data_IF_301021954658
#
_entry.id   IF_301021954658
#
_cell.length_a   1.000
_cell.length_b   1.000
_cell.length_c   1.000
_cell.angle_alpha   90.00
_cell.angle_beta   90.00
_cell.angle_gamma   90.00
#
_symmetry.space_group_name_H-M   'P 1'
#
loop_
_entity.id
_entity.type
_entity.pdbx_description
1 polymer ?
#
# COMPACT_ATOMS: atom_id res chain seq x y z
N UNK A 1 27.30 -30.12 -38.60
CA UNK A 1 26.04 -30.08 -38.22
C UNK A 1 25.55 -29.59 -36.37
N UNK A 2 26.24 -28.34 -36.25
CA UNK A 2 25.89 -27.82 -35.05
C UNK A 2 24.20 -26.88 -34.81
N UNK A 3 23.86 -27.39 -33.23
CA UNK A 3 22.48 -26.93 -33.67
C UNK A 3 22.95 -26.12 -32.73
N UNK A 4 22.36 -24.51 -32.72
CA UNK A 4 22.04 -23.56 -31.65
C UNK A 4 20.89 -23.94 -30.99
N UNK A 5 21.74 -23.89 -29.57
CA UNK A 5 20.56 -23.69 -28.14
C UNK A 5 20.63 -21.73 -27.95
N UNK A 6 19.29 -21.73 -28.64
CA UNK A 6 18.32 -20.27 -28.11
C UNK A 6 17.95 -20.20 -26.47
N UNK A 7 18.62 -19.56 -25.85
CA UNK A 7 18.70 -19.52 -24.37
C UNK A 7 17.29 -17.88 -24.55
N UNK A 8 16.11 -18.83 -23.53
CA UNK A 8 15.06 -17.40 -23.57
C UNK A 8 15.30 -16.77 -22.32
N UNK A 9 15.49 -15.17 -22.94
CA UNK A 9 15.53 -14.23 -21.92
C UNK A 9 14.10 -14.23 -21.33
N UNK A 10 14.34 -13.94 -19.61
CA UNK A 10 13.07 -13.54 -18.86
C UNK A 10 12.73 -12.23 -19.41
N UNK A 11 11.76 -12.16 -20.16
CA UNK A 11 10.78 -10.78 -19.77
C UNK A 11 10.09 -10.76 -19.00
N UNK A 12 11.00 -9.23 -18.53
CA UNK A 12 10.51 -7.96 -17.65
C UNK A 12 9.26 -7.58 -18.12
N UNK A 13 7.92 -8.62 -17.52
CA UNK A 13 6.82 -7.63 -17.04
C UNK A 13 6.42 -6.28 -16.50
N UNK A 14 7.01 -5.16 -17.51
CA UNK A 14 6.78 -3.79 -17.29
C UNK A 14 4.82 -3.29 -17.73
N UNK A 15 4.21 -3.26 -16.22
CA UNK A 15 2.77 -3.52 -16.43
C UNK A 15 2.94 -1.87 -16.54
N UNK A 16 2.76 -1.82 -18.00
CA UNK A 16 2.40 -0.59 -18.47
C UNK A 16 0.71 -0.25 -17.97
N UNK A 17 0.99 0.76 -17.57
CA UNK A 17 -0.62 1.49 -17.09
C UNK A 17 -0.69 1.92 -18.11
N UNK A 18 -2.17 1.69 -18.13
CA UNK A 18 -2.80 2.13 -20.02
C UNK A 18 -3.54 3.73 -19.55
N UNK A 19 -3.36 3.96 -21.06
CA UNK A 19 -3.94 5.42 -21.48
C UNK A 19 -5.38 5.44 -20.74
N UNK A 20 -6.40 4.48 -20.38
CA UNK A 20 -7.73 4.83 -20.43
C UNK A 20 -7.71 5.14 -18.24
N UNK A 21 -6.56 4.21 -17.85
CA UNK A 21 -6.70 4.55 -16.31
C UNK A 21 -5.97 5.60 -16.20
N UNK A 22 -5.12 6.29 -16.92
CA UNK A 22 -4.70 7.61 -16.90
C UNK A 22 -5.80 8.66 -16.78
N UNK A 23 -6.19 8.75 -18.02
CA UNK A 23 -7.57 9.82 -18.16
C UNK A 23 -8.53 9.56 -17.18
N UNK A 24 -9.11 8.49 -16.54
CA UNK A 24 -9.99 8.02 -15.20
C UNK A 24 -9.37 8.67 -14.06
N UNK A 25 -7.95 9.53 -13.97
CA UNK A 25 -7.99 9.59 -12.65
C UNK A 25 -7.76 11.64 -12.72
N UNK A 26 -8.22 11.81 -13.75
CA UNK A 26 -8.24 12.94 -13.95
C UNK A 26 -6.92 14.10 -13.72
N UNK A 27 -6.94 15.57 -14.02
CA UNK A 27 -5.92 16.10 -14.60
C UNK A 27 -4.78 16.09 -13.11
N UNK A 28 -5.50 16.15 -11.61
CA UNK A 28 -4.74 16.73 -10.81
C UNK A 28 -3.67 14.69 -10.33
N UNK A 29 -4.62 14.21 -10.43
CA UNK A 29 -4.15 12.27 -10.01
C UNK A 29 -3.62 11.85 -11.01
N UNK A 30 -3.58 11.80 -12.29
CA UNK A 30 -3.45 10.82 -13.57
C UNK A 30 -1.43 10.99 -13.52
N UNK A 31 -0.77 12.10 -12.80
CA UNK A 31 0.75 12.13 -12.85
C UNK A 31 1.34 11.76 -11.63
N UNK A 32 0.32 11.27 -10.54
CA UNK A 32 0.36 10.27 -9.75
C UNK A 32 -0.12 8.92 -9.37
N UNK A 33 -0.60 8.43 -10.93
CA UNK A 33 -1.05 7.02 -11.01
C UNK A 33 0.02 6.26 -10.67
N UNK A 34 -0.22 4.91 -9.81
CA UNK A 34 0.76 3.81 -9.24
C UNK A 34 1.58 3.33 -10.88
N UNK A 35 2.72 3.19 -10.48
CA UNK A 35 3.37 2.88 -11.51
C UNK A 35 4.35 1.71 -11.50
N UNK A 36 5.11 1.60 -9.98
CA UNK A 36 5.94 0.35 -9.59
C UNK A 36 5.85 0.69 -8.10
N UNK A 37 5.20 -0.78 -8.02
CA UNK A 37 4.45 -1.11 -6.90
C UNK A 37 5.40 -1.42 -6.08
N UNK A 38 5.78 -0.78 -4.68
CA UNK A 38 6.90 -1.27 -3.42
C UNK A 38 6.11 -1.90 -2.54
N UNK A 39 6.78 -2.73 -1.68
CA UNK A 39 6.30 -3.71 -0.38
C UNK A 39 7.37 -2.67 0.64
N UNK A 40 6.38 -2.51 2.09
CA UNK A 40 7.25 -2.59 2.86
C UNK A 40 6.47 -4.10 4.08
N UNK A 41 7.25 -4.58 4.86
CA UNK A 41 6.75 -6.08 5.56
C UNK A 41 7.35 -5.35 7.01
N UNK A 42 6.41 -5.54 7.48
CA UNK A 42 6.42 -5.38 9.44
C UNK A 42 6.07 -7.00 9.86
N UNK A 43 7.07 -7.24 10.72
CA UNK A 43 6.98 -8.57 11.25
C UNK A 43 6.95 -8.40 12.77
N UNK A 44 5.85 -8.79 13.73
CA UNK A 44 5.60 -8.45 14.95
C UNK A 44 5.89 -10.18 15.62
N UNK A 45 5.66 -9.83 16.88
CA UNK A 45 5.49 -11.71 17.76
C UNK A 45 4.18 -12.37 16.82
N UNK A 46 3.17 -11.79 16.60
CA UNK A 46 2.15 -12.51 16.35
C UNK A 46 1.53 -12.60 14.91
N UNK A 47 2.20 -11.59 14.23
CA UNK A 47 2.31 -11.69 12.22
C UNK A 47 3.20 -10.74 11.66
N UNK A 48 3.24 -11.06 9.96
CA UNK A 48 3.22 -10.47 8.98
C UNK A 48 2.54 -9.44 8.95
N UNK A 49 2.57 -8.40 8.02
CA UNK A 49 1.95 -7.89 7.52
C UNK A 49 2.80 -7.19 6.32
N UNK A 50 2.04 -7.14 5.23
CA UNK A 50 2.81 -6.39 3.89
C UNK A 50 1.73 -5.25 3.88
N UNK A 51 2.63 -3.53 3.70
CA UNK A 51 1.88 -2.24 3.19
C UNK A 51 2.40 -2.22 1.78
N UNK A 52 1.27 -1.70 0.84
CA UNK A 52 1.86 -1.53 -0.37
C UNK A 52 2.26 -0.17 -0.82
N UNK A 53 2.88 0.68 -1.41
CA UNK A 53 2.91 1.97 -2.25
C UNK A 53 1.33 2.11 -2.60
N UNK A 54 0.85 1.12 -3.20
CA UNK A 54 -0.56 1.45 -3.97
C UNK A 54 -1.46 1.95 -3.24
N UNK A 55 -1.66 2.96 -2.92
CA UNK A 55 -3.00 3.32 -2.27
C UNK A 55 -2.24 3.50 -0.63
N UNK A 56 -1.25 3.24 -0.33
CA UNK A 56 -0.66 3.01 1.20
C UNK A 56 -1.65 1.80 1.54
N UNK A 57 -1.88 0.75 1.07
CA UNK A 57 -3.19 -0.28 1.43
C UNK A 57 -2.53 -1.53 2.08
N UNK A 58 -2.98 -2.42 2.67
CA UNK A 58 -2.36 -3.57 3.78
C UNK A 58 -2.88 -4.68 2.53
N UNK A 59 -1.58 -5.07 1.62
CA UNK A 59 -1.11 -5.96 0.76
C UNK A 59 -1.95 -7.26 1.28
N UNK A 60 -1.29 -7.99 2.51
CA UNK A 60 -1.25 -9.25 3.36
C UNK A 60 -0.75 -8.94 4.61
N UNK A 61 -1.80 -9.68 5.06
CA UNK A 61 -1.39 -9.78 6.89
C UNK A 61 -1.55 -11.39 7.22
N UNK A 62 -1.04 -12.25 7.65
CA UNK A 62 -0.33 -13.30 8.06
C UNK A 62 -0.39 -13.87 9.39
N UNK A 63 -0.83 -14.58 10.14
CA UNK A 63 -1.10 -14.81 12.08
C UNK A 63 0.31 -15.97 11.73
N UNK A 64 0.56 -15.81 12.59
CA UNK A 64 2.62 -16.97 12.89
C UNK A 64 2.05 -17.90 13.51
N UNK A 65 1.47 -17.80 14.82
CA UNK A 65 0.47 -18.56 15.79
C UNK A 65 -0.75 -19.35 15.51
N UNK A 66 -1.07 -19.04 14.24
CA UNK A 66 -2.91 -19.79 13.73
C UNK A 66 -2.51 -20.61 13.04
N UNK A 67 -3.06 -22.02 12.70
CA UNK A 67 -2.71 -22.87 11.80
C UNK A 67 -4.18 -22.90 11.00
N UNK A 68 -4.31 -23.53 10.03
CA UNK A 68 -5.41 -24.12 8.61
C UNK A 68 -4.95 -25.44 9.92
N UNK A 69 -6.37 -25.96 9.48
CA UNK A 69 -6.51 -27.87 8.87
C UNK A 69 -5.49 -28.09 8.11
N UNK A 70 -5.10 -27.71 7.48
CA UNK A 70 -4.28 -27.94 6.15
C UNK A 70 -2.65 -27.52 6.39
N UNK A 71 -2.50 -27.56 8.05
CA UNK A 71 -1.31 -26.70 8.43
C UNK A 71 -0.52 -25.69 8.10
N UNK A 72 -1.44 -24.83 7.08
CA UNK A 72 -0.64 -23.46 6.46
C UNK A 72 -1.44 -22.24 7.36
N UNK A 73 -0.19 -21.21 7.31
CA UNK A 73 -0.73 -19.97 8.32
C UNK A 73 -2.01 -19.72 8.12
N UNK A 74 -2.94 -19.24 8.87
CA UNK A 74 -4.06 -18.18 8.59
C UNK A 74 -3.29 -17.25 8.02
N UNK A 75 -4.26 -16.58 6.68
CA UNK A 75 -4.46 -15.24 6.30
C UNK A 75 -5.69 -14.67 6.61
N UNK A 76 -5.16 -13.77 7.65
CA UNK A 76 -6.57 -12.72 7.79
C UNK A 76 -6.78 -10.96 6.21
N UNK A 77 -5.86 -11.44 5.94
CA UNK A 77 -5.90 -10.39 4.56
C UNK A 77 -5.22 -11.24 3.59
N UNK A 78 -5.92 -11.93 2.62
CA UNK A 78 -5.23 -12.32 1.39
C UNK A 78 -4.10 -11.96 0.49
N UNK A 79 -3.28 -11.93 0.47
CA UNK A 79 -2.02 -11.32 -0.67
C UNK A 79 -2.64 -10.98 -1.66
N UNK A 80 -2.27 -9.53 -1.68
CA UNK A 80 -2.52 -8.62 -2.71
C UNK A 80 -4.44 -8.38 -2.63
N UNK A 81 -4.76 -8.46 -1.51
CA UNK A 81 -6.12 -7.87 -1.27
C UNK A 81 -6.52 -6.15 -1.00
N UNK A 82 -5.60 -5.60 -0.92
CA UNK A 82 -5.55 -4.44 -1.05
C UNK A 82 -6.63 -3.64 0.41
N UNK A 83 -6.66 -3.64 1.34
CA UNK A 83 -7.46 -3.52 2.55
C UNK A 83 -7.17 -1.92 2.83
N UNK A 84 -7.97 -1.41 3.47
CA UNK A 84 -7.63 -0.14 4.49
C UNK A 84 -7.33 1.24 3.04
N UNK A 85 -8.11 0.85 1.93
CA UNK A 85 -8.31 2.03 0.63
C UNK A 85 -9.00 2.95 1.49
N UNK A 86 -9.22 3.78 0.52
CA UNK A 86 -9.22 5.28 0.05
C UNK A 86 -10.00 5.40 -0.49
N UNK A 87 -11.47 6.00 -0.76
CA UNK A 87 -11.91 6.72 -2.18
C UNK A 87 -12.21 8.41 -2.02
N UNK A 88 -12.18 8.73 -2.92
CA UNK A 88 -12.83 10.44 -3.08
C UNK A 88 -12.99 10.77 -4.27
N UNK A 89 -14.13 11.94 -3.96
CA UNK A 89 -13.90 12.71 -5.28
C UNK A 89 -13.20 14.00 -5.72
N UNK A 90 -12.49 13.97 -6.98
CA UNK A 90 -11.82 14.91 -7.19
C UNK A 90 -12.30 16.44 -7.41
N UNK A 91 -12.00 17.95 -7.23
CA UNK A 91 -12.81 18.92 -7.78
C UNK A 91 -12.72 18.90 -9.26
N UNK A 92 -12.31 18.27 -9.92
CA UNK A 92 -12.60 17.67 -11.50
C UNK A 92 -13.57 17.23 -11.78
N UNK A 93 -14.23 16.43 -10.82
CA UNK A 93 -15.53 15.55 -10.93
C UNK A 93 -15.61 14.69 -11.17
N UNK A 94 -14.22 13.64 -11.07
CA UNK A 94 -13.54 12.81 -11.02
C UNK A 94 -13.52 11.15 -9.73
N UNK A 95 -14.27 10.44 -9.44
CA UNK A 95 -13.58 9.25 -8.97
C UNK A 95 -12.79 8.65 -8.63
N UNK A 96 -11.87 9.14 -7.26
CA UNK A 96 -10.54 8.48 -7.41
C UNK A 96 -10.74 7.37 -6.63
N UNK A 97 -10.05 6.21 -6.77
CA UNK A 97 -9.42 4.97 -5.96
C UNK A 97 -8.10 5.13 -5.73
N UNK A 98 -7.91 5.56 -4.12
CA UNK A 98 -6.93 5.90 -4.20
C UNK A 98 -5.71 4.73 -4.22
N UNK A 99 -5.91 3.44 -4.31
CA UNK A 99 -5.27 2.15 -4.88
C UNK A 99 -4.52 2.26 -5.98
N UNK A 100 -4.86 2.89 -7.26
CA UNK A 100 -4.54 3.49 -8.21
C UNK A 100 -3.75 4.26 -8.38
N UNK A 101 -3.14 5.08 -6.86
CA UNK A 101 -2.35 6.07 -6.86
C UNK A 101 -0.99 6.10 -6.29
N UNK A 102 0.01 6.36 -6.10
CA UNK A 102 1.19 5.92 -5.92
C UNK A 102 1.73 6.54 -4.70
N UNK A 103 1.85 5.99 -3.42
CA UNK A 103 1.91 6.49 -2.53
C UNK A 103 3.56 6.00 -2.21
N UNK A 104 4.69 7.16 -1.57
CA UNK A 104 5.59 6.92 -0.65
C UNK A 104 5.63 6.51 0.11
N UNK A 105 6.24 4.75 1.15
CA UNK A 105 6.20 4.70 2.01
C UNK A 105 7.55 5.33 3.09
N UNK A 106 7.21 5.70 4.38
CA UNK A 106 8.07 6.40 4.84
C UNK A 106 8.51 6.06 6.20
N UNK A 107 8.91 5.33 6.58
CA UNK A 107 8.59 4.71 7.88
C UNK A 107 9.67 6.12 9.00
N UNK A 108 8.66 5.93 10.20
CA UNK A 108 9.32 6.88 10.99
C UNK A 108 10.56 7.27 11.65
N UNK A 109 11.48 5.88 11.48
CA UNK A 109 12.46 5.72 12.11
C UNK A 109 13.43 5.19 10.99
N UNK A 110 14.73 5.16 10.25
CA UNK A 110 15.49 5.16 9.71
C UNK A 110 16.10 3.60 10.17
N UNK A 111 16.01 2.94 11.20
CA UNK A 111 16.24 1.61 11.30
C UNK A 111 15.80 0.82 10.35
N UNK A 112 14.91 0.98 9.85
CA UNK A 112 14.27 -0.12 8.60
C UNK A 112 15.06 -0.43 7.55
N UNK A 113 15.72 -1.61 7.63
CA UNK A 113 16.22 -1.71 6.26
C UNK A 113 15.47 -2.45 5.03
N UNK A 114 16.04 -2.51 3.85
CA UNK A 114 15.19 -2.75 2.72
C UNK A 114 13.79 -2.91 3.15
N UNK A 115 13.47 -2.44 3.11
CA UNK A 115 11.67 -1.71 3.24
C UNK A 115 11.46 -3.31 4.38
N UNK A 116 12.02 -3.67 5.26
CA UNK A 116 11.26 -4.57 6.40
C UNK A 116 11.93 -4.08 7.69
N UNK A 117 11.06 -4.49 8.52
CA UNK A 117 11.20 -4.27 10.03
C UNK A 117 10.86 -4.97 10.83
N UNK A 118 11.14 -5.17 12.07
CA UNK A 118 11.02 -6.60 13.31
C UNK A 118 10.82 -5.41 14.49
N UNK A 119 9.41 -5.95 14.86
CA UNK A 119 8.78 -5.05 16.08
C UNK A 119 8.17 -6.13 17.14
N UNK A 120 9.25 -6.09 18.54
CA UNK A 120 8.66 -7.16 19.50
C UNK A 120 8.38 -6.65 20.56
N UNK A 121 7.68 -7.36 21.45
CA UNK A 121 6.82 -7.02 22.65
C UNK A 121 6.07 -5.78 22.94
N UNK A 122 6.25 -4.59 23.31
CA UNK A 122 5.33 -3.67 23.67
C UNK A 122 6.29 -2.43 22.88
N UNK A 123 7.48 -2.68 22.18
CA UNK A 123 7.79 -1.97 20.96
C UNK A 123 6.64 -1.61 20.18
N UNK A 124 6.37 -0.10 19.49
CA UNK A 124 5.86 0.33 18.26
C UNK A 124 6.71 0.31 17.17
N UNK A 125 6.37 0.56 15.83
CA UNK A 125 6.50 1.45 14.79
C UNK A 125 5.83 1.49 13.82
N UNK A 126 5.80 2.78 13.35
CA UNK A 126 5.20 3.76 12.67
C UNK A 126 5.87 3.82 11.55
N UNK A 127 4.91 3.63 10.43
CA UNK A 127 4.92 3.62 8.80
C UNK A 127 3.76 4.42 8.42
N UNK A 128 4.18 5.82 7.44
CA UNK A 128 3.83 7.04 7.02
C UNK A 128 3.64 6.52 5.50
N UNK A 129 2.13 6.47 4.79
CA UNK A 129 1.66 6.15 3.49
C UNK A 129 1.38 7.21 2.74
N UNK A 130 2.68 8.14 2.50
CA UNK A 130 1.91 9.54 1.88
C UNK A 130 2.32 9.81 0.35
N UNK A 131 1.12 10.55 -0.05
CA UNK A 131 0.61 10.94 -1.50
C UNK A 131 1.01 12.64 -1.68
N UNK A 132 2.01 12.94 -1.97
CA UNK A 132 2.17 14.55 -2.13
C UNK A 132 1.20 14.54 -3.64
N UNK A 133 0.22 15.71 -3.39
CA UNK A 133 -0.45 15.76 -4.56
C UNK A 133 0.07 17.67 -4.86
N UNK A 134 0.67 18.51 -4.16
CA UNK A 134 1.42 19.63 -4.29
C UNK A 134 1.93 19.89 -3.33
N UNK A 135 3.12 20.49 -3.79
CA UNK A 135 4.08 21.44 -2.23
C UNK A 135 2.99 21.78 -1.40
N UNK A 136 2.82 21.15 -0.17
CA UNK A 136 2.39 21.46 0.99
C UNK A 136 0.85 20.68 1.32
N UNK A 137 0.55 20.03 0.11
CA UNK A 137 -0.95 19.83 -0.05
C UNK A 137 -0.82 17.76 -0.19
N UNK A 138 -0.87 17.04 1.00
CA UNK A 138 -0.90 15.65 0.69
C UNK A 138 -1.97 15.15 1.77
N UNK A 139 -2.17 13.52 1.15
CA UNK A 139 -2.75 12.67 2.12
C UNK A 139 -1.68 11.65 2.78
N UNK A 140 -1.79 11.46 3.90
CA UNK A 140 -1.18 10.79 4.85
C UNK A 140 -1.70 9.31 5.56
N UNK A 141 -1.48 8.71 5.09
CA UNK A 141 -1.62 7.34 6.22
C UNK A 141 -1.02 7.01 7.38
N UNK A 142 -1.32 7.37 8.18
CA UNK A 142 -0.33 6.90 9.38
C UNK A 142 -0.56 5.52 10.16
N UNK A 143 0.19 4.41 9.94
CA UNK A 143 0.01 3.13 10.76
C UNK A 143 1.00 3.23 11.63
N UNK A 144 0.46 2.47 12.93
CA UNK A 144 1.01 2.27 13.88
C UNK A 144 1.10 0.90 14.36
N UNK A 145 1.96 -0.14 14.34
CA UNK A 145 2.32 -1.06 14.60
C UNK A 145 3.01 -1.34 16.03
N UNK A 146 2.21 -2.33 17.10
CA UNK A 146 2.69 -2.76 17.99
C UNK A 146 3.69 -4.58 18.16
N UNK A 147 4.53 -4.65 18.70
CA UNK A 147 5.00 -6.08 18.63
C UNK A 147 4.21 -7.15 19.47
N UNK A 148 3.50 -6.83 20.39
CA UNK A 148 2.67 -7.80 21.56
C UNK A 148 1.13 -7.78 21.14
N UNK A 149 0.60 -7.11 19.81
CA UNK A 149 -0.35 -6.80 19.39
C UNK A 149 -0.87 -7.68 18.37
N UNK A 150 -2.82 -7.70 17.51
CA UNK A 150 -3.06 -8.22 17.12
C UNK A 150 -3.85 -7.30 16.31
N UNK A 151 -3.83 -6.17 16.71
CA UNK A 151 -4.06 -4.78 15.54
C UNK A 151 -2.74 -4.26 15.56
N UNK A 152 -3.39 -3.40 14.51
CA UNK A 152 -2.44 -1.52 14.44
C UNK A 152 -3.44 -0.39 14.65
N UNK A 153 -3.00 0.71 15.34
CA UNK A 153 -3.93 1.97 14.92
C UNK A 153 -3.21 2.46 13.89
N UNK A 154 -4.75 3.06 12.76
CA UNK A 154 -4.51 4.07 11.85
C UNK A 154 -4.87 5.18 12.25
N UNK A 155 -4.63 6.71 11.07
CA UNK A 155 -4.91 7.71 10.90
C UNK A 155 -4.81 7.81 9.24
N UNK A 156 -5.52 8.54 9.15
CA UNK A 156 -5.56 9.53 7.70
C UNK A 156 -5.46 11.15 7.83
N UNK A 157 -4.83 11.56 7.30
CA UNK A 157 -4.77 13.24 7.71
C UNK A 157 -4.67 13.51 5.81
N UNK A 158 -5.43 14.68 5.71
CA UNK A 158 -5.42 15.01 4.56
C UNK A 158 -5.39 16.74 4.85
N UNK A 159 -4.13 17.11 4.44
CA UNK A 159 -3.41 18.28 4.62
C UNK A 159 -3.35 19.26 3.37
N UNK A 160 -4.17 20.30 3.57
CA UNK A 160 -4.38 21.43 2.32
C UNK A 160 -4.87 20.43 1.27
N UNK A 161 -5.32 19.77 1.03
CA UNK A 161 -6.46 19.28 -0.14
C UNK A 161 -7.13 19.81 -0.89
N UNK A 162 -8.14 20.92 0.19
CA UNK A 162 -9.54 21.11 -0.84
C UNK A 162 -9.73 21.84 -1.76
N UNK A 163 -8.48 22.48 -2.62
CA UNK A 163 -8.29 22.85 -3.71
C UNK A 163 -8.25 21.48 -4.88
N UNK A 164 -8.12 20.09 -4.42
CA UNK A 164 -7.84 19.11 -5.58
C UNK A 164 -8.82 18.17 -4.78
N UNK A 165 -9.38 18.05 -3.79
CA UNK A 165 -10.30 17.16 -3.30
C UNK A 165 -11.48 17.50 -2.94
N UNK A 166 -12.85 17.46 -3.31
CA UNK A 166 -14.24 17.12 -2.23
C UNK A 166 -14.19 16.88 -1.14
N UNK A 167 -15.03 17.37 -0.18
CA UNK A 167 -14.83 17.00 1.32
C UNK A 167 -15.34 15.40 2.04
N UNK A 168 -15.66 14.80 0.82
CA UNK A 168 -16.69 13.46 0.55
C UNK A 168 -15.41 12.49 0.28
N UNK A 169 -14.80 11.44 1.75
CA UNK A 169 -13.56 10.63 1.15
C UNK A 169 -14.59 9.35 1.75
N UNK A 170 -14.78 8.10 1.69
CA UNK A 170 -14.69 6.82 2.06
C UNK A 170 -13.37 5.77 2.30
N UNK A 171 -13.29 5.25 3.66
CA UNK A 171 -12.33 4.17 4.02
C UNK A 171 -13.16 3.21 3.17
N UNK A 172 -12.62 2.52 2.67
CA UNK A 172 -12.74 1.47 1.73
C UNK A 172 -12.06 -0.23 2.80
N UNK A 173 -12.70 -0.90 3.24
CA UNK A 173 -12.24 -2.02 3.42
C UNK A 173 -13.09 -3.62 2.97
N UNK A 174 -12.43 -4.45 1.97
CA UNK A 174 -12.94 -5.15 1.47
C UNK A 174 -13.15 -6.18 2.87
N UNK A 175 -14.15 -7.13 2.63
CA UNK A 175 -14.36 -8.58 2.99
C UNK A 175 -13.66 -9.24 2.69
N UNK A 176 -12.37 -9.90 3.07
CA UNK A 176 -11.95 -10.49 2.98
C UNK A 176 -12.09 -12.25 2.22
#
# INVERSE_FOLDING_TARGET
TSADKQNPNPQQSTTQTSTADVNALGKYFSPLAASNERFFTIETDNYIAKISSNGGTIASWKLKHYDKWDKTKVQLIKPYAREFGLEFSSVDGKKIDAKKLQFELVPAVKTAKNNYTRVYGSSTFTLNARLTIAPGSEIVKTMTFRGDSYSFDADIALNNVEQYIVRNYDITWNKG
#
